data_IF_485228203195
#
_entry.id   IF_485228203195
#
_cell.length_a   1.000
_cell.length_b   1.000
_cell.length_c   1.000
_cell.angle_alpha   90.00
_cell.angle_beta   90.00
_cell.angle_gamma   90.00
#
_symmetry.space_group_name_H-M   'P 1'
#
loop_
_entity.id
_entity.type
_entity.pdbx_description
1 polymer ?
#
# COMPACT_ATOMS: atom_id res chain seq x y z
N UNK A 1 29.78 -17.53 -25.70
CA UNK A 1 28.62 -18.21 -26.34
C UNK A 1 27.25 -18.03 -26.29
N UNK A 2 26.43 -17.53 -27.57
CA UNK A 2 26.56 -17.63 -28.65
C UNK A 2 25.74 -16.65 -29.26
N UNK A 3 26.25 -15.85 -30.49
CA UNK A 3 25.27 -14.98 -31.39
C UNK A 3 24.21 -15.42 -31.88
N UNK A 4 23.17 -14.74 -32.36
CA UNK A 4 23.02 -14.98 -33.69
C UNK A 4 21.85 -13.96 -33.97
N UNK A 5 22.60 -12.99 -35.14
CA UNK A 5 21.53 -11.53 -36.35
C UNK A 5 21.51 -12.99 -37.10
N UNK A 6 20.17 -12.57 -38.30
CA UNK A 6 20.74 -12.24 -39.49
C UNK A 6 19.70 -11.16 -39.70
N UNK A 7 20.94 -9.84 -40.60
CA UNK A 7 21.29 -9.59 -41.51
C UNK A 7 20.29 -9.53 -42.96
N UNK A 8 20.05 -8.43 -43.29
CA UNK A 8 19.10 -7.69 -44.40
C UNK A 8 20.38 -6.55 -44.73
N UNK A 9 20.44 -7.14 -45.91
CA UNK A 9 21.43 -5.55 -46.62
C UNK A 9 21.06 -4.94 -47.59
N UNK A 10 21.13 -3.38 -48.03
CA UNK A 10 21.17 -3.16 -49.73
C UNK A 10 22.07 -2.05 -49.78
N UNK A 11 23.44 -2.25 -49.57
CA UNK A 11 24.18 -1.41 -50.94
C UNK A 11 23.04 -0.36 -51.62
N UNK A 12 23.52 0.59 -52.41
CA UNK A 12 25.27 1.09 -52.77
C UNK A 12 24.88 2.59 -52.73
N UNK A 13 26.55 3.21 -52.53
CA UNK A 13 26.93 3.73 -53.81
C UNK A 13 26.65 5.63 -54.47
N UNK A 14 27.55 6.67 -54.55
CA UNK A 14 28.93 6.47 -54.26
C UNK A 14 29.47 8.08 -54.88
N UNK A 15 31.01 8.70 -54.56
CA UNK A 15 31.41 9.92 -55.39
C UNK A 15 31.56 11.11 -54.51
N UNK A 16 32.43 11.56 -54.38
CA UNK A 16 33.91 11.56 -55.10
C UNK A 16 34.70 12.38 -53.70
N UNK A 17 36.22 11.94 -54.00
CA UNK A 17 37.31 12.72 -53.29
C UNK A 17 37.46 13.69 -52.74
N UNK A 18 38.56 13.78 -51.91
CA UNK A 18 39.67 13.99 -51.65
C UNK A 18 39.32 15.89 -50.92
N UNK A 19 39.78 16.22 -50.18
CA UNK A 19 41.12 17.12 -49.55
C UNK A 19 40.72 17.77 -48.00
N UNK A 20 42.15 17.67 -47.88
CA UNK A 20 42.52 18.26 -46.25
C UNK A 20 42.64 19.78 -46.51
N UNK A 21 42.08 20.11 -45.25
CA UNK A 21 41.99 21.68 -45.13
C UNK A 21 42.07 22.20 -43.84
N UNK A 22 43.16 22.42 -43.02
CA UNK A 22 43.15 22.86 -41.52
C UNK A 22 42.70 24.68 -41.76
N UNK A 23 41.60 24.99 -40.77
CA UNK A 23 42.06 26.66 -40.15
C UNK A 23 41.10 26.47 -38.83
N UNK A 24 41.73 27.42 -38.21
CA UNK A 24 41.28 27.68 -36.78
C UNK A 24 40.06 28.41 -35.79
N UNK A 25 39.86 27.80 -34.71
CA UNK A 25 39.13 28.81 -33.91
C UNK A 25 38.52 29.72 -34.13
N UNK A 26 36.83 29.77 -33.94
CA UNK A 26 36.25 30.70 -33.45
C UNK A 26 35.30 30.19 -32.42
N UNK A 27 35.18 31.07 -30.98
CA UNK A 27 34.23 30.62 -30.25
C UNK A 27 33.29 31.46 -30.30
N UNK A 28 31.86 31.08 -30.79
CA UNK A 28 30.23 32.06 -31.14
C UNK A 28 29.70 31.03 -29.81
N UNK A 29 29.37 31.90 -29.51
CA UNK A 29 28.19 31.40 -27.68
C UNK A 29 26.79 30.95 -28.62
N UNK A 30 26.39 29.67 -27.97
CA UNK A 30 25.38 29.41 -28.27
C UNK A 30 24.54 29.34 -27.01
N UNK A 31 23.99 30.66 -26.76
CA UNK A 31 22.80 30.27 -25.98
C UNK A 31 21.84 29.81 -25.90
N UNK A 32 21.85 28.41 -25.37
CA UNK A 32 21.23 27.46 -24.84
C UNK A 32 19.70 27.31 -24.12
N UNK A 33 18.57 27.85 -24.14
CA UNK A 33 17.73 28.31 -23.88
C UNK A 33 17.46 26.80 -23.31
N UNK A 34 17.82 25.56 -22.94
CA UNK A 34 17.52 24.23 -22.61
C UNK A 34 17.84 23.88 -21.00
N UNK A 35 17.87 24.96 -20.37
CA UNK A 35 18.00 24.45 -18.62
C UNK A 35 16.95 24.99 -17.86
N UNK A 36 16.16 25.25 -18.50
CA UNK A 36 14.38 25.17 -17.62
C UNK A 36 13.32 23.97 -18.03
N UNK A 37 13.28 23.31 -19.09
CA UNK A 37 13.01 21.97 -19.02
C UNK A 37 13.50 20.89 -18.19
N UNK A 38 14.56 20.73 -17.80
CA UNK A 38 14.99 19.51 -17.15
C UNK A 38 14.55 19.66 -15.34
N UNK A 39 13.88 21.05 -15.18
CA UNK A 39 13.68 21.00 -13.76
C UNK A 39 12.60 21.01 -13.79
N UNK A 40 11.50 20.46 -14.30
CA UNK A 40 10.06 20.43 -14.15
C UNK A 40 9.53 18.80 -14.12
N UNK A 41 11.06 17.91 -14.75
CA UNK A 41 10.88 16.31 -14.48
C UNK A 41 11.31 16.10 -13.30
N UNK A 42 11.74 16.43 -12.07
CA UNK A 42 12.57 16.46 -11.24
C UNK A 42 10.84 16.33 -9.78
N UNK A 43 10.03 16.88 -10.21
CA UNK A 43 8.95 17.80 -9.26
C UNK A 43 7.98 16.54 -8.83
N UNK A 44 7.61 15.47 -8.97
CA UNK A 44 6.55 15.25 -8.45
C UNK A 44 6.56 12.97 -9.16
N UNK A 45 7.52 12.96 -7.61
CA UNK A 45 7.52 11.44 -6.89
C UNK A 45 7.59 11.35 -5.52
N UNK A 46 6.56 11.92 -5.62
CA UNK A 46 5.52 11.35 -3.70
C UNK A 46 5.05 9.91 -4.56
N UNK A 47 5.84 9.10 -4.52
CA UNK A 47 5.13 7.85 -4.50
C UNK A 47 5.00 7.83 -2.43
N UNK A 48 3.60 7.76 -2.47
CA UNK A 48 2.89 7.54 -0.96
C UNK A 48 2.95 6.05 -1.13
N UNK A 49 3.92 5.54 -0.39
CA UNK A 49 3.74 4.10 -0.12
C UNK A 49 2.48 3.38 0.88
N UNK A 50 2.12 1.96 0.49
CA UNK A 50 1.48 1.99 1.37
C UNK A 50 2.37 1.05 2.35
N UNK A 51 2.39 0.81 3.54
CA UNK A 51 3.06 0.70 4.45
C UNK A 51 2.76 -0.83 5.10
N UNK A 52 3.35 -1.79 4.41
CA UNK A 52 2.90 -3.34 4.67
C UNK A 52 3.74 -3.46 5.97
N UNK A 53 2.54 -4.27 7.41
CA UNK A 53 2.79 -4.21 8.40
C UNK A 53 2.73 -5.16 8.65
N UNK A 54 3.58 -5.97 10.18
CA UNK A 54 3.00 -7.48 11.10
C UNK A 54 2.21 -7.47 11.53
N UNK A 55 1.36 -9.11 11.43
CA UNK A 55 0.05 -9.40 11.72
C UNK A 55 0.44 -10.82 12.45
N UNK A 56 -0.45 -11.22 13.36
CA UNK A 56 -0.83 -12.50 13.75
C UNK A 56 -2.19 -13.04 13.30
N UNK A 57 -1.88 -14.54 13.49
CA UNK A 57 -3.38 -14.72 13.14
C UNK A 57 -3.89 -15.27 14.52
N UNK A 58 -5.29 -15.31 14.27
CA UNK A 58 -6.28 -15.27 15.36
C UNK A 58 -6.21 -17.26 15.86
N UNK A 59 -6.10 -17.21 17.24
CA UNK A 59 -6.25 -18.54 17.76
C UNK A 59 -7.40 -19.04 17.04
N UNK A 60 -7.75 -20.23 16.78
CA UNK A 60 -9.07 -20.80 15.80
C UNK A 60 -9.02 -21.53 15.13
N UNK A 61 -10.00 -21.55 14.27
CA UNK A 61 -10.54 -22.51 12.45
C UNK A 61 -10.80 -21.39 12.11
N UNK A 62 -10.07 -20.74 11.38
CA UNK A 62 -9.99 -19.66 9.71
C UNK A 62 -10.34 -20.19 8.57
N UNK A 63 -11.48 -19.95 8.29
CA UNK A 63 -11.91 -20.24 6.91
C UNK A 63 -10.91 -19.28 5.42
N UNK A 64 -10.15 -18.70 5.73
CA UNK A 64 -9.04 -17.83 4.92
C UNK A 64 -8.04 -17.27 5.17
N UNK A 65 -6.90 -17.17 3.87
CA UNK A 65 -5.67 -16.57 4.07
C UNK A 65 -5.66 -14.81 4.16
N UNK A 66 -5.13 -14.25 4.91
CA UNK A 66 -4.59 -12.81 5.46
C UNK A 66 -3.17 -12.87 4.69
N UNK A 67 -3.28 -12.14 3.44
CA UNK A 67 -1.71 -12.50 2.57
C UNK A 67 -0.74 -11.21 2.64
N UNK A 68 -1.36 -9.91 2.99
CA UNK A 68 -1.06 -8.61 3.25
C UNK A 68 -1.78 -7.48 4.03
N UNK A 69 -1.21 -6.39 5.47
CA UNK A 69 -2.05 -5.87 5.71
C UNK A 69 -1.32 -4.50 5.83
N UNK A 70 -2.10 -3.37 5.58
CA UNK A 70 -1.40 -2.19 5.12
C UNK A 70 -2.03 -1.11 5.71
N UNK A 71 -1.09 -0.22 6.78
CA UNK A 71 -1.96 0.71 7.07
C UNK A 71 -1.50 2.24 6.77
N UNK A 72 -1.90 3.62 6.44
CA UNK A 72 -1.68 4.59 5.88
C UNK A 72 -2.22 5.46 6.80
N UNK A 73 -1.25 6.60 7.15
CA UNK A 73 0.21 6.38 7.22
C UNK A 73 0.56 5.59 8.49
N UNK A 74 2.28 5.04 8.72
CA UNK A 74 2.64 4.56 9.44
C UNK A 74 4.26 3.97 8.69
N UNK A 75 4.72 5.37 8.79
CA UNK A 75 6.12 5.17 8.97
C UNK A 75 7.14 3.92 9.74
N UNK A 76 6.57 3.88 10.98
CA UNK A 76 7.17 3.06 11.44
C UNK A 76 7.30 1.12 11.00
N UNK A 77 5.90 1.30 9.71
CA UNK A 77 5.66 -0.02 9.42
C UNK A 77 7.37 -0.95 8.76
N UNK A 78 8.19 0.27 8.19
CA UNK A 78 9.65 0.42 7.37
C UNK A 78 10.07 -0.35 8.30
N UNK A 79 10.29 -0.53 9.85
CA UNK A 79 11.29 -0.56 10.65
C UNK A 79 10.24 -1.93 11.59
N UNK A 80 9.36 -2.44 11.00
CA UNK A 80 8.91 -3.39 11.69
C UNK A 80 8.02 -3.14 13.01
N UNK A 81 7.67 -1.55 13.40
CA UNK A 81 7.14 -1.95 14.67
C UNK A 81 5.76 -0.88 14.35
N UNK A 82 5.12 -1.59 15.39
CA UNK A 82 3.67 -0.80 15.31
C UNK A 82 3.48 0.55 15.31
N UNK A 83 2.40 0.31 14.36
CA UNK A 83 1.91 1.83 13.83
C UNK A 83 1.19 2.83 14.91
N UNK A 84 2.08 4.47 15.19
CA UNK A 84 1.78 5.28 16.01
C UNK A 84 0.27 5.71 15.03
N UNK A 85 -0.52 6.15 15.90
CA UNK A 85 -1.75 6.95 15.25
C UNK A 85 -2.41 7.68 16.30
N UNK A 86 -2.92 8.68 15.54
CA UNK A 86 -3.33 9.70 16.86
C UNK A 86 -4.93 10.16 16.79
N UNK A 87 -5.19 10.62 18.00
CA UNK A 87 -6.64 10.50 18.67
C UNK A 87 -7.34 11.43 17.83
N UNK A 88 -8.35 11.80 17.20
CA UNK A 88 -9.32 12.53 16.34
C UNK A 88 -8.54 12.68 15.09
N UNK A 89 -7.41 11.74 14.42
CA UNK A 89 -7.66 11.40 12.77
C UNK A 89 -8.10 10.06 12.40
N UNK A 90 -8.41 10.04 10.85
CA UNK A 90 -8.55 9.43 10.57
C UNK A 90 -7.46 8.24 9.57
N UNK A 91 -7.17 6.91 9.43
CA UNK A 91 -5.71 6.13 8.65
C UNK A 91 -6.75 5.43 7.91
N UNK A 92 -6.20 5.15 7.07
CA UNK A 92 -6.70 3.92 6.54
C UNK A 92 -5.70 2.53 6.33
N UNK A 93 -6.84 1.73 6.64
CA UNK A 93 -6.41 -0.06 6.65
C UNK A 93 -6.52 -0.42 5.43
N UNK A 94 -5.88 -1.59 4.61
CA UNK A 94 -6.46 -2.59 3.96
C UNK A 94 -5.36 -3.61 3.95
N UNK A 95 -6.58 -4.45 3.54
CA UNK A 95 -5.79 -6.06 4.04
C UNK A 95 -6.25 -6.92 2.46
N UNK A 96 -5.38 -8.31 2.32
CA UNK A 96 -5.74 -8.80 1.11
C UNK A 96 -6.03 -10.08 1.11
N UNK A 97 -7.11 -10.90 1.24
CA UNK A 97 -7.67 -11.76 1.61
C UNK A 97 -7.86 -12.84 0.83
N UNK A 98 -7.81 -13.89 0.73
CA UNK A 98 -8.19 -15.25 0.50
C UNK A 98 -9.36 -16.22 0.92
N UNK A 99 -10.46 -15.92 0.85
CA UNK A 99 -11.64 -17.26 1.72
C UNK A 99 -11.53 -18.38 1.20
N UNK A 100 -11.86 -19.31 2.11
CA UNK A 100 -12.27 -20.30 1.40
C UNK A 100 -14.00 -20.55 1.30
N UNK A 101 -14.68 -19.61 1.56
CA UNK A 101 -16.11 -19.76 1.80
C UNK A 101 -16.68 -18.65 0.72
N UNK A 102 -17.95 -18.87 0.30
CA UNK A 102 -18.40 -17.75 -0.27
C UNK A 102 -19.75 -17.10 0.75
N UNK A 103 -20.00 -15.63 0.27
CA UNK A 103 -20.89 -15.24 1.28
C UNK A 103 -21.43 -14.16 0.41
N UNK A 104 -22.61 -13.70 0.61
CA UNK A 104 -23.22 -12.66 -0.27
C UNK A 104 -23.27 -11.27 0.55
N UNK A 105 -23.12 -11.88 1.91
CA UNK A 105 -22.95 -10.76 2.79
C UNK A 105 -22.03 -10.71 3.45
N UNK A 106 -21.01 -9.84 4.43
CA UNK A 106 -19.85 -9.95 5.07
C UNK A 106 -20.19 -8.89 6.15
N UNK A 107 -19.65 -9.34 7.36
CA UNK A 107 -19.76 -8.54 8.74
C UNK A 107 -18.67 -8.35 9.29
N UNK A 108 -17.54 -6.89 9.53
CA UNK A 108 -16.69 -6.71 10.12
C UNK A 108 -16.94 -6.77 11.29
N UNK A 109 -16.49 -7.13 12.32
CA UNK A 109 -16.49 -6.88 13.82
C UNK A 109 -14.81 -6.41 14.10
N UNK A 110 -14.51 -5.45 14.72
CA UNK A 110 -13.06 -4.88 15.03
C UNK A 110 -13.24 -4.58 16.59
N UNK A 111 -12.13 -5.33 17.38
CA UNK A 111 -12.34 -5.69 18.39
C UNK A 111 -10.85 -4.92 19.11
N UNK A 112 -10.41 -4.28 20.31
CA UNK A 112 -8.89 -4.19 20.67
C UNK A 112 -8.76 -5.98 21.69
N UNK A 113 -8.36 -7.12 21.15
CA UNK A 113 -7.74 -8.27 21.89
C UNK A 113 -7.25 -7.95 23.12
N UNK A 114 -7.84 -8.71 24.23
CA UNK A 114 -6.90 -8.46 25.53
C UNK A 114 -6.90 -10.09 25.82
N UNK A 115 -6.18 -10.90 26.55
CA UNK A 115 -5.95 -12.18 27.17
C UNK A 115 -7.31 -12.63 27.37
N UNK A 116 -8.19 -12.20 28.25
CA UNK A 116 -9.38 -12.43 29.07
C UNK A 116 -10.46 -12.00 28.20
N UNK A 117 -10.83 -11.18 27.43
CA UNK A 117 -11.36 -10.41 26.77
C UNK A 117 -10.98 -9.39 25.33
N UNK A 118 -12.32 -9.71 24.76
CA UNK A 118 -12.32 -8.40 23.66
C UNK A 118 -13.17 -7.17 24.03
N UNK A 119 -12.79 -6.18 23.20
CA UNK A 119 -13.71 -4.88 23.51
C UNK A 119 -13.40 -4.29 21.96
N UNK A 120 -15.09 -4.32 21.85
CA UNK A 120 -15.43 -3.50 20.52
C UNK A 120 -14.91 -2.29 20.53
N UNK A 121 -14.49 -1.81 19.10
CA UNK A 121 -14.79 -0.47 18.61
C UNK A 121 -15.91 -0.07 18.77
N UNK A 122 -16.35 0.91 19.17
CA UNK A 122 -17.91 1.50 18.99
C UNK A 122 -17.58 2.43 18.04
N UNK A 123 -18.94 2.24 17.16
CA UNK A 123 -19.24 2.93 16.19
C UNK A 123 -18.29 2.83 14.98
N UNK A 124 -18.00 1.75 14.40
CA UNK A 124 -17.22 1.20 12.94
C UNK A 124 -18.74 0.95 12.46
N UNK A 125 -18.53 0.84 10.87
CA UNK A 125 -19.44 0.16 10.18
C UNK A 125 -18.85 -1.51 9.74
N UNK A 126 -19.92 -1.78 10.29
CA UNK A 126 -20.09 -3.44 10.39
C UNK A 126 -20.20 -4.29 9.06
N UNK A 127 -20.96 -3.45 8.36
CA UNK A 127 -21.30 -3.88 6.60
C UNK A 127 -19.89 -3.88 5.83
N UNK A 128 -19.25 -5.00 5.58
CA UNK A 128 -17.97 -5.22 5.57
C UNK A 128 -18.10 -5.29 3.89
N UNK A 129 -19.10 -5.47 3.44
CA UNK A 129 -19.14 -5.48 1.57
C UNK A 129 -19.45 -3.68 1.19
N UNK A 130 -19.51 -2.56 2.44
CA UNK A 130 -18.80 -1.60 1.68
C UNK A 130 -17.73 -1.19 1.54
N UNK A 131 -16.49 -1.98 2.04
CA UNK A 131 -15.23 -1.69 2.08
C UNK A 131 -14.26 -3.26 1.15
N UNK A 132 -15.56 -4.03 0.67
CA UNK A 132 -14.70 -5.24 -0.41
C UNK A 132 -16.18 -5.20 -1.45
N UNK A 133 -15.45 -6.31 -2.36
CA UNK A 133 -16.78 -7.09 -2.82
C UNK A 133 -17.10 -7.92 -2.69
N UNK A 134 -19.01 -7.40 -2.68
CA UNK A 134 -19.41 -8.73 -2.57
C UNK A 134 -20.49 -8.80 -3.84
N UNK A 135 -20.83 -10.36 -3.78
CA UNK A 135 -20.75 -11.68 -3.27
C UNK A 135 -19.66 -11.90 -2.89
N UNK A 136 -18.85 -12.31 -1.74
CA UNK A 136 -17.63 -13.17 -1.82
C UNK A 136 -17.36 -14.63 -2.31
N UNK A 137 -16.52 -14.69 -3.18
CA UNK A 137 -15.92 -15.59 -3.78
C UNK A 137 -14.99 -16.53 -3.39
N UNK A 138 -14.96 -18.14 -2.76
CA UNK A 138 -14.06 -19.13 -2.34
C UNK A 138 -13.20 -19.10 -3.32
N UNK A 139 -11.55 -19.26 -3.25
CA UNK A 139 -10.05 -19.13 -3.30
C UNK A 139 -9.73 -17.89 -4.24
N UNK A 140 -10.71 -17.18 -4.03
CA UNK A 140 -10.75 -15.52 -4.88
C UNK A 140 -9.88 -14.38 -3.96
N UNK A 141 -8.18 -14.12 -4.48
CA UNK A 141 -7.87 -13.11 -3.54
C UNK A 141 -8.94 -11.54 -3.86
N UNK A 142 -8.96 -11.23 -2.80
CA UNK A 142 -9.53 -9.29 -2.99
C UNK A 142 -9.23 -9.13 -1.52
N UNK A 143 -9.56 -7.39 -1.77
CA UNK A 143 -8.79 -6.55 -0.96
C UNK A 143 -9.88 -5.52 -0.06
N UNK A 144 -10.01 -6.00 1.49
CA UNK A 144 -10.85 -5.12 2.03
C UNK A 144 -9.86 -3.41 2.52
N UNK A 145 -10.58 -2.51 2.61
CA UNK A 145 -10.03 -1.45 2.61
C UNK A 145 -11.15 -0.39 3.19
N UNK A 146 -10.61 0.22 4.51
CA UNK A 146 -11.54 1.06 5.63
C UNK A 146 -10.93 2.16 6.18
N UNK A 147 -11.05 2.93 5.84
CA UNK A 147 -10.84 4.05 6.46
C UNK A 147 -11.48 4.20 8.25
N UNK A 148 -10.79 3.91 8.98
CA UNK A 148 -10.90 3.71 10.70
C UNK A 148 -10.43 5.17 11.43
N UNK A 149 -11.55 5.90 11.70
CA UNK A 149 -11.51 6.83 12.45
C UNK A 149 -11.32 6.64 14.17
N UNK A 150 -10.45 7.29 14.22
CA UNK A 150 -9.69 7.19 15.57
C UNK A 150 -9.98 8.20 17.10
N UNK A 151 -11.34 7.38 17.53
CA UNK A 151 -11.75 8.76 18.21
C UNK A 151 -11.25 9.13 19.53
N UNK A 152 -11.31 10.48 19.84
CA UNK A 152 -10.60 11.08 20.74
C UNK A 152 -10.73 10.41 22.26
N UNK A 153 -12.21 9.87 22.56
CA UNK A 153 -12.45 8.87 23.57
C UNK A 153 -11.11 7.63 23.35
N UNK A 154 -10.70 7.08 22.90
CA UNK A 154 -10.20 6.35 23.06
C UNK A 154 -8.81 6.19 23.61
N UNK A 155 -8.37 5.31 24.58
CA UNK A 155 -7.39 5.68 25.71
C UNK A 155 -6.25 5.74 25.30
N UNK A 156 -5.02 6.33 25.63
CA UNK A 156 -3.78 6.21 24.81
C UNK A 156 -2.69 5.17 25.53
N UNK A 157 -3.20 4.36 24.61
CA UNK A 157 -2.41 2.99 24.64
C UNK A 157 -1.89 1.89 23.62
N UNK A 158 -1.37 0.98 23.76
CA UNK A 158 -0.86 -0.33 23.06
C UNK A 158 -1.89 -0.73 22.57
N UNK A 159 -2.55 -1.57 21.46
CA UNK A 159 -3.65 -1.71 21.16
C UNK A 159 -3.30 -2.93 20.26
N UNK A 160 -3.36 -4.06 20.48
CA UNK A 160 -3.47 -5.40 19.90
C UNK A 160 -5.13 -5.47 19.40
N UNK A 161 -5.11 -5.13 17.83
CA UNK A 161 -6.46 -4.77 17.23
C UNK A 161 -6.68 -6.01 16.41
N UNK A 162 -7.86 -6.29 16.56
CA UNK A 162 -8.02 -8.10 15.75
C UNK A 162 -9.18 -7.37 15.34
N UNK A 163 -9.55 -7.90 13.70
CA UNK A 163 -10.04 -7.78 12.69
C UNK A 163 -10.69 -9.15 12.76
N UNK A 164 -12.05 -9.17 12.30
CA UNK A 164 -12.91 -10.46 12.08
C UNK A 164 -13.44 -9.69 10.84
N UNK A 165 -13.83 -10.56 9.56
CA UNK A 165 -14.86 -11.04 8.96
C UNK A 165 -15.55 -12.03 9.35
N UNK A 166 -16.95 -12.04 9.28
CA UNK A 166 -17.88 -13.38 8.96
C UNK A 166 -18.79 -13.38 8.20
N UNK A 167 -19.02 -14.68 7.48
CA UNK A 167 -20.05 -14.52 6.42
C UNK A 167 -21.14 -15.48 7.08
N UNK A 168 -22.05 -15.61 6.26
CA UNK A 168 -23.26 -15.80 6.63
C UNK A 168 -23.71 -17.16 7.54
N UNK A 169 -23.24 -17.99 6.71
CA UNK A 169 -22.91 -19.51 7.71
C UNK A 169 -21.74 -19.58 8.72
N UNK A 170 -21.79 -18.13 9.48
CA UNK A 170 -20.59 -18.28 10.49
C UNK A 170 -18.86 -19.16 9.97
N UNK A 171 -18.75 -18.45 8.92
CA UNK A 171 -17.56 -19.01 8.65
C UNK A 171 -16.77 -17.77 8.72
N UNK A 172 -15.76 -17.45 9.07
CA UNK A 172 -14.86 -16.41 9.58
C UNK A 172 -13.45 -16.37 9.18
N UNK A 173 -13.02 -15.12 9.03
CA UNK A 173 -11.37 -14.59 8.46
C UNK A 173 -11.02 -13.88 9.87
N UNK A 174 -9.66 -14.06 10.62
CA UNK A 174 -9.44 -12.90 11.53
C UNK A 174 -8.11 -12.83 11.45
N UNK A 175 -7.34 -12.08 12.14
CA UNK A 175 -6.48 -11.56 11.97
C UNK A 175 -5.73 -10.02 13.14
N UNK A 176 -4.64 -10.33 13.56
CA UNK A 176 -4.57 -8.98 14.89
C UNK A 176 -3.32 -8.06 14.15
N UNK A 177 -3.02 -6.92 14.42
CA UNK A 177 -2.70 -6.29 13.98
C UNK A 177 -1.99 -5.01 14.90
N UNK A 178 -1.18 -4.76 15.59
CA UNK A 178 -0.38 -4.05 16.78
C UNK A 178 0.03 -2.44 16.33
N UNK A 179 -1.29 -1.52 16.98
CA UNK A 179 -0.99 -0.21 16.88
C UNK A 179 -1.05 0.48 18.65
N UNK A 180 -0.14 1.91 18.58
CA UNK A 180 -0.13 2.82 19.53
C UNK A 180 -0.71 4.09 18.98
N UNK A 181 -2.28 4.12 19.97
CA UNK A 181 -2.69 4.96 19.85
C UNK A 181 -2.14 6.46 21.07
N UNK A 182 -1.95 7.36 20.50
CA UNK A 182 -1.51 8.24 20.81
C UNK A 182 -2.46 9.94 21.20
N UNK A 183 -1.77 10.95 21.85
CA UNK A 183 -2.48 12.08 21.75
C UNK A 183 -1.22 13.45 20.66
N UNK A 184 -1.94 13.63 20.18
CA UNK A 184 -1.01 14.80 18.88
C UNK A 184 -0.20 15.84 19.83
N UNK A 185 0.78 15.97 20.17
CA UNK A 185 1.05 16.80 21.31
C UNK A 185 0.81 18.53 20.26
N UNK A 186 0.28 19.10 20.91
CA UNK A 186 -0.20 20.33 20.37
C UNK A 186 1.13 21.34 20.61
N UNK A 187 1.95 21.66 19.74
CA UNK A 187 2.58 22.37 19.54
C UNK A 187 2.26 23.70 19.70
N UNK A 188 2.17 24.90 20.89
CA UNK A 188 1.70 25.72 20.86
C UNK A 188 1.88 27.48 20.02
#
# INVERSE_FOLDING_TARGET
MICWLPCQSLLIASSSSITVGVSPCVPSQVKMKYFQTVAIVALCLNVAWAEVVNFKKCPGEEKCTIHEVSITPCPEAAEGVACTVYRGTNVSISFDFTPEFAANELTADVSWTQPNFDLPFVGMDTAACKSTKCPTVSGTRQTYAYDLPIKKSYPPKHYDVKWKLTGENSESCCFIVQINITKKSKRT
#
